data_IF_862369437406
#
_entry.id   IF_862369437406
#
_cell.length_a   1.000
_cell.length_b   1.000
_cell.length_c   1.000
_cell.angle_alpha   90.00
_cell.angle_beta   90.00
_cell.angle_gamma   90.00
#
_symmetry.space_group_name_H-M   'P 1'
#
loop_
_entity.id
_entity.type
_entity.pdbx_description
1 polymer ?
#
# COMPACT_ATOMS: atom_id res chain seq x y z
N UNK A 1 22.68 -0.37 32.43
CA UNK A 1 21.61 -1.35 31.60
C UNK A 1 20.53 -2.08 31.81
N UNK A 2 19.63 -0.98 31.79
CA UNK A 2 17.99 -1.68 32.08
C UNK A 2 17.43 -1.47 30.98
N UNK A 3 16.81 -2.21 29.99
CA UNK A 3 15.81 -1.72 28.93
C UNK A 3 14.49 -2.36 29.29
N UNK A 4 13.78 -1.09 29.60
CA UNK A 4 12.82 -1.22 29.86
C UNK A 4 11.65 -0.98 28.50
N UNK A 5 10.85 -1.91 28.04
CA UNK A 5 10.50 -2.37 27.27
C UNK A 5 8.80 -1.35 27.33
N UNK A 6 8.29 -0.06 27.01
CA UNK A 6 7.27 0.39 26.77
C UNK A 6 6.15 -0.24 26.42
N UNK A 7 5.29 -0.60 26.70
CA UNK A 7 4.19 -1.30 26.39
C UNK A 7 3.06 -0.16 26.70
N UNK A 8 2.68 0.77 25.55
CA UNK A 8 2.01 1.52 25.67
C UNK A 8 0.74 0.38 25.30
N UNK A 9 -0.09 0.93 26.43
CA UNK A 9 -1.99 -0.14 25.92
C UNK A 9 -3.15 0.57 25.08
N UNK A 10 -3.26 -0.01 24.56
CA UNK A 10 -4.41 0.50 23.59
C UNK A 10 -5.58 0.87 24.04
N UNK A 11 -5.77 1.70 24.63
CA UNK A 11 -6.82 2.57 25.27
C UNK A 11 -7.20 3.22 24.29
N UNK A 12 -8.83 3.04 23.98
CA UNK A 12 -9.56 3.85 22.45
C UNK A 12 -9.63 2.64 21.05
N UNK A 13 -10.03 1.61 21.52
CA UNK A 13 -11.23 1.20 20.55
C UNK A 13 -12.91 0.71 21.40
N UNK A 14 -13.11 2.04 21.12
CA UNK A 14 -14.87 2.13 21.59
C UNK A 14 -15.41 0.24 21.63
N UNK A 15 -15.50 -0.12 22.27
CA UNK A 15 -16.56 -1.54 22.96
C UNK A 15 -18.04 -1.01 21.60
N UNK A 16 -18.24 -1.64 20.14
CA UNK A 16 -19.12 -2.10 19.80
C UNK A 16 -20.08 -3.03 20.67
N UNK A 17 -20.75 -2.32 21.44
CA UNK A 17 -21.85 -3.73 21.95
C UNK A 17 -22.74 -4.49 20.58
N UNK A 18 -22.61 -5.53 20.74
CA UNK A 18 -23.13 -6.31 20.13
C UNK A 18 -24.51 -6.53 20.93
N UNK A 19 -25.59 -5.92 20.49
CA UNK A 19 -27.20 -5.65 20.52
C UNK A 19 -27.38 -7.62 20.50
N UNK A 20 -26.95 -8.43 21.15
CA UNK A 20 -27.84 -9.61 20.97
C UNK A 20 -29.52 -9.47 21.46
N UNK A 21 -30.05 -9.37 20.01
CA UNK A 21 -31.38 -9.03 20.44
C UNK A 21 -30.90 -11.10 20.33
N UNK A 22 -32.01 -11.53 21.35
CA UNK A 22 -32.18 -12.88 21.81
C UNK A 22 -32.87 -13.34 20.97
N UNK A 23 -32.44 -13.94 20.12
CA UNK A 23 -33.40 -15.25 19.02
C UNK A 23 -33.00 -16.34 19.71
N UNK A 24 -33.35 -17.30 20.08
CA UNK A 24 -33.44 -18.74 20.10
C UNK A 24 -33.78 -19.50 19.18
N UNK A 25 -32.70 -19.68 18.16
CA UNK A 25 -32.97 -21.00 16.95
C UNK A 25 -31.70 -21.18 16.35
N UNK A 26 -30.84 -22.12 17.48
CA UNK A 26 -30.29 -23.47 17.05
C UNK A 26 -28.86 -23.56 15.61
N UNK A 27 -28.50 -22.22 15.35
CA UNK A 27 -27.78 -21.91 14.46
C UNK A 27 -26.29 -21.28 14.98
N UNK A 28 -25.39 -22.65 15.04
CA UNK A 28 -23.70 -22.59 15.29
C UNK A 28 -22.75 -21.74 14.56
N UNK A 29 -22.99 -20.52 14.88
CA UNK A 29 -22.47 -19.89 13.71
C UNK A 29 -20.90 -19.51 14.68
N UNK A 30 -20.32 -20.78 13.66
CA UNK A 30 -18.81 -20.54 13.69
C UNK A 30 -17.92 -19.05 13.28
N UNK A 31 -17.13 -18.44 14.31
CA UNK A 31 -16.44 -17.57 13.94
C UNK A 31 -14.99 -17.84 13.29
N UNK A 32 -14.78 -17.84 12.15
CA UNK A 32 -13.65 -17.93 11.38
C UNK A 32 -12.78 -16.44 11.88
N UNK A 33 -11.69 -16.65 12.71
CA UNK A 33 -10.60 -15.43 12.86
C UNK A 33 -10.20 -15.24 11.92
N UNK A 34 -10.31 -14.12 11.15
CA UNK A 34 -9.78 -13.47 9.87
C UNK A 34 -8.24 -13.22 10.58
N UNK A 35 -7.35 -13.43 9.76
CA UNK A 35 -6.07 -13.61 10.08
C UNK A 35 -5.44 -11.78 9.38
N UNK A 36 -5.23 -11.26 9.80
CA UNK A 36 -4.72 -9.91 9.15
C UNK A 36 -3.38 -10.10 8.84
N UNK A 37 -2.99 -9.93 7.33
CA UNK A 37 -1.81 -10.30 6.61
C UNK A 37 -1.17 -8.73 6.76
N UNK A 38 0.35 -8.89 7.45
CA UNK A 38 0.83 -7.69 7.12
C UNK A 38 1.50 -7.73 5.80
N UNK A 39 0.67 -6.21 5.23
CA UNK A 39 1.37 -6.00 3.76
C UNK A 39 2.88 -4.96 3.98
N UNK A 40 4.03 -5.57 3.68
CA UNK A 40 5.22 -4.46 3.74
C UNK A 40 5.02 -3.94 1.91
N UNK A 41 4.98 -2.69 1.88
CA UNK A 41 4.85 -1.93 0.79
C UNK A 41 6.44 -1.86 0.58
N UNK A 42 6.95 -2.16 -0.83
CA UNK A 42 8.28 -1.95 -1.67
C UNK A 42 7.59 -0.67 -2.31
N UNK A 43 8.69 0.26 -1.82
CA UNK A 43 8.89 1.83 -2.25
C UNK A 43 8.96 1.44 -4.16
N UNK A 44 8.06 2.19 -5.10
CA UNK A 44 8.71 2.18 -6.53
C UNK A 44 8.66 3.09 -6.95
N UNK A 45 9.07 3.01 -8.60
CA UNK A 45 8.66 3.70 -9.32
C UNK A 45 7.54 4.23 -10.10
N UNK A 46 6.39 5.34 -10.50
CA UNK A 46 5.48 5.15 -10.43
C UNK A 46 5.63 6.05 -11.94
N UNK A 47 5.56 5.85 -13.12
CA UNK A 47 5.56 6.15 -14.51
C UNK A 47 4.60 6.82 -15.13
N UNK A 48 3.97 7.99 -14.87
CA UNK A 48 2.56 8.72 -15.43
C UNK A 48 1.90 9.16 -14.36
N UNK A 49 1.79 9.97 -14.42
CA UNK A 49 0.76 10.96 -13.23
C UNK A 49 -0.51 10.80 -13.72
N UNK A 50 -1.26 9.84 -14.10
CA UNK A 50 -2.38 9.82 -14.90
C UNK A 50 -3.69 9.34 -13.90
N UNK A 51 -4.34 9.04 -13.94
CA UNK A 51 -5.68 8.69 -13.00
C UNK A 51 -5.29 7.39 -12.00
N UNK A 52 -5.24 6.76 -12.58
CA UNK A 52 -3.95 4.72 -12.27
C UNK A 52 -3.04 5.42 -11.42
N UNK A 53 -2.03 6.07 -12.01
CA UNK A 53 -0.69 6.39 -11.12
C UNK A 53 -1.01 7.44 -9.91
N UNK A 54 -1.81 8.28 -10.22
CA UNK A 54 -2.19 9.23 -8.69
C UNK A 54 -2.42 7.81 -7.35
N UNK A 55 -3.94 7.23 -8.52
CA UNK A 55 -4.31 6.38 -7.33
C UNK A 55 -3.78 5.21 -6.46
N UNK A 56 -1.97 4.62 -7.21
CA UNK A 56 -1.38 3.96 -6.79
C UNK A 56 -0.55 4.44 -5.69
N UNK A 57 -0.02 5.97 -5.91
CA UNK A 57 0.40 6.97 -4.84
C UNK A 57 -0.02 7.10 -3.76
N UNK A 58 -1.43 7.02 -4.05
CA UNK A 58 -2.42 7.47 -2.73
C UNK A 58 -2.62 5.94 -1.89
N UNK A 59 -2.28 4.78 -2.64
CA UNK A 59 -2.37 3.77 -2.57
C UNK A 59 -1.40 2.87 -1.67
N UNK A 60 -0.23 3.41 -1.89
CA UNK A 60 1.14 3.36 -1.47
C UNK A 60 1.45 3.97 -0.04
N UNK A 61 2.35 3.71 0.63
CA UNK A 61 3.48 4.50 2.45
C UNK A 61 3.55 5.72 1.56
N UNK A 62 3.14 6.16 0.13
CA UNK A 62 4.08 8.19 -0.05
C UNK A 62 5.75 7.62 -0.04
N UNK A 63 6.42 6.65 -0.28
CA UNK A 63 7.49 6.27 -0.31
C UNK A 63 7.44 6.12 -1.86
N UNK A 64 6.21 6.36 -2.73
CA UNK A 64 6.92 6.39 -4.57
C UNK A 64 7.20 7.00 -4.92
N UNK A 65 8.16 7.30 -5.87
CA UNK A 65 8.44 8.59 -6.64
C UNK A 65 7.62 8.53 -8.40
N UNK A 66 6.80 9.47 -8.38
CA UNK A 66 6.17 9.31 -9.34
C UNK A 66 7.40 10.50 -10.73
N UNK A 67 7.12 9.94 -11.32
CA UNK A 67 8.00 9.98 -12.72
C UNK A 67 6.76 10.85 -13.78
N UNK A 68 7.00 12.06 -14.56
CA UNK A 68 5.96 11.76 -15.43
C UNK A 68 7.06 11.67 -17.31
N UNK A 69 6.11 11.92 -17.56
CA UNK A 69 6.66 11.90 -19.18
C UNK A 69 7.84 13.22 -19.28
N UNK A 70 9.58 12.68 -19.64
CA UNK A 70 10.39 13.36 -20.49
C UNK A 70 10.90 13.48 -18.98
N UNK A 71 10.44 13.50 -17.53
CA UNK A 71 11.46 13.31 -16.29
C UNK A 71 12.41 12.30 -16.43
N UNK A 72 13.46 12.61 -15.98
CA UNK A 72 14.72 11.69 -16.21
C UNK A 72 14.53 10.43 -14.70
N UNK A 73 14.80 8.95 -14.90
CA UNK A 73 14.63 8.17 -13.91
C UNK A 73 15.47 8.16 -12.75
N UNK A 74 15.35 8.70 -11.34
CA UNK A 74 16.30 8.96 -10.54
C UNK A 74 17.61 7.42 -10.52
N UNK A 75 18.37 7.40 -10.85
CA UNK A 75 19.84 6.21 -11.06
C UNK A 75 19.71 5.59 -9.57
N UNK A 76 19.37 6.03 -8.22
CA UNK A 76 19.48 5.38 -7.06
C UNK A 76 18.55 4.37 -7.11
N UNK A 77 17.68 4.29 -7.31
CA UNK A 77 16.19 3.39 -6.94
C UNK A 77 16.30 2.33 -7.74
N UNK A 78 17.03 1.39 -6.93
CA UNK A 78 16.88 -0.32 -6.72
C UNK A 78 15.69 -1.03 -6.73
N UNK A 79 14.53 -0.31 -7.36
CA UNK A 79 13.04 -0.82 -7.03
C UNK A 79 12.67 -0.80 -8.12
N UNK A 80 11.50 -1.98 -7.93
CA UNK A 80 10.45 -2.39 -8.88
C UNK A 80 9.71 -0.64 -9.58
N UNK A 81 9.92 -0.40 -10.79
CA UNK A 81 9.42 0.29 -12.06
C UNK A 81 7.96 0.06 -12.31
N UNK A 82 7.08 0.83 -12.19
CA UNK A 82 5.81 0.45 -12.60
C UNK A 82 5.40 1.80 -13.56
N UNK A 83 4.88 1.04 -15.17
CA UNK A 83 4.59 1.53 -15.96
C UNK A 83 3.37 2.04 -16.00
N UNK A 84 2.30 3.80 -16.17
CA UNK A 84 0.83 3.87 -15.86
C UNK A 84 0.71 4.41 -16.65
N UNK A 85 1.85 4.63 -18.47
CA UNK A 85 1.44 5.68 -19.20
C UNK A 85 0.82 5.38 -20.21
N UNK A 86 0.54 5.75 -21.13
CA UNK A 86 -0.53 5.15 -22.73
C UNK A 86 1.20 4.64 -23.19
N UNK A 87 0.23 2.82 -24.00
CA UNK A 87 1.09 2.39 -24.60
C UNK A 87 1.98 3.26 -25.77
N UNK A 88 1.39 4.16 -26.45
CA UNK A 88 1.76 5.24 -27.46
C UNK A 88 3.43 5.91 -26.49
N UNK A 89 3.17 6.23 -25.22
CA UNK A 89 4.24 7.13 -24.89
C UNK A 89 5.69 6.15 -24.43
N UNK A 90 5.25 4.61 -24.72
CA UNK A 90 6.01 3.77 -23.59
C UNK A 90 7.63 3.90 -23.89
N UNK A 91 7.61 4.37 -25.82
CA UNK A 91 9.53 4.35 -26.17
C UNK A 91 10.26 5.73 -25.19
N UNK A 92 9.28 6.65 -25.24
CA UNK A 92 10.07 7.92 -23.86
C UNK A 92 10.25 7.19 -23.22
N UNK A 93 9.91 6.34 -22.31
CA UNK A 93 9.55 5.79 -20.45
C UNK A 93 11.08 5.16 -20.85
N UNK A 94 11.34 4.11 -21.72
CA UNK A 94 12.43 3.27 -21.84
C UNK A 94 13.51 4.08 -22.57
N UNK A 95 13.16 4.75 -23.09
CA UNK A 95 14.60 5.60 -23.01
C UNK A 95 14.90 6.44 -21.81
N UNK A 96 14.45 6.71 -21.05
CA UNK A 96 14.48 7.69 -19.75
C UNK A 96 14.97 6.75 -18.96
N UNK A 97 14.78 5.42 -18.86
CA UNK A 97 15.53 4.59 -17.79
C UNK A 97 16.88 4.37 -17.82
N UNK A 98 17.82 4.32 -17.14
CA UNK A 98 18.99 4.12 -16.94
C UNK A 98 19.39 2.55 -17.88
N UNK A 99 20.16 1.99 -18.76
CA UNK A 99 20.54 0.67 -18.79
C UNK A 99 21.14 0.18 -17.65
N UNK A 100 21.26 -1.05 -17.42
CA UNK A 100 21.46 -1.88 -16.15
C UNK A 100 22.99 -2.04 -16.61
#
# INVERSE_FOLDING_TARGET
MQLQSFLLAPSDVTAAEPLLANWSSGVKIRASMAMVATIVVVPAIIVGCGRVGKALQSMGDGSDVLVKRRESMPLDFLKSILVYTRNDDLEVVLQSTPQS
#
